data_IF_397472608886
#
_entry.id   IF_397472608886
#
_cell.length_a   1.000
_cell.length_b   1.000
_cell.length_c   1.000
_cell.angle_alpha   90.00
_cell.angle_beta   90.00
_cell.angle_gamma   90.00
#
_symmetry.space_group_name_H-M   'P 1'
#
loop_
_entity.id
_entity.type
_entity.pdbx_description
1 polymer ?
#
# COMPACT_ATOMS: atom_id res chain seq x y z
N UNK A 1 11.40 -5.87 8.05
CA UNK A 1 10.80 -4.79 8.56
C UNK A 1 9.30 -4.74 8.17
N UNK A 2 8.31 -4.56 9.06
CA UNK A 2 6.62 -4.45 9.08
C UNK A 2 6.58 -2.83 8.36
N UNK A 3 5.35 -3.97 7.60
CA UNK A 3 4.62 -2.61 6.30
C UNK A 3 4.34 -1.40 6.97
N UNK A 4 4.02 -0.29 6.68
CA UNK A 4 3.16 1.02 6.68
C UNK A 4 2.01 0.08 6.56
N UNK A 5 0.70 0.95 7.19
CA UNK A 5 -0.65 -0.10 7.32
C UNK A 5 -1.66 1.60 7.49
N UNK A 6 -2.64 1.78 6.99
CA UNK A 6 -3.90 2.48 7.69
C UNK A 6 -4.39 1.56 9.03
N UNK A 7 -4.39 3.01 10.43
CA UNK A 7 -5.18 2.67 11.16
C UNK A 7 -6.33 2.74 11.53
N UNK A 8 -7.14 1.95 12.29
CA UNK A 8 -8.20 2.55 12.98
C UNK A 8 -8.68 2.25 14.30
N UNK A 9 -9.94 2.75 15.32
CA UNK A 9 -9.74 2.56 16.24
C UNK A 9 -10.32 1.15 17.03
N UNK A 10 -9.80 0.56 18.04
CA UNK A 10 -9.90 -0.35 18.34
C UNK A 10 -11.00 -0.65 18.61
N UNK A 11 -11.29 -1.86 17.51
CA UNK A 11 -12.92 -2.82 17.88
C UNK A 11 -14.07 -2.08 16.87
N UNK A 12 -13.46 -1.15 16.01
CA UNK A 12 -14.55 -0.72 14.65
C UNK A 12 -14.17 -1.38 13.37
N UNK A 13 -14.44 -2.92 13.51
CA UNK A 13 -14.33 -3.93 12.64
C UNK A 13 -14.67 -3.36 11.21
N UNK A 14 -16.30 -3.25 11.11
CA UNK A 14 -16.53 -2.23 10.13
C UNK A 14 -15.66 -1.24 8.78
N UNK A 15 -15.34 -0.34 9.63
CA UNK A 15 -13.78 0.34 8.60
C UNK A 15 -12.84 -0.22 8.48
N UNK A 16 -12.28 -1.28 9.45
CA UNK A 16 -11.18 -2.05 9.16
C UNK A 16 -11.48 -3.31 7.58
N UNK A 17 -12.66 -3.40 7.76
CA UNK A 17 -12.70 -4.34 7.12
C UNK A 17 -13.27 -3.95 5.59
N UNK A 18 -13.83 -2.59 5.63
CA UNK A 18 -13.64 -2.09 4.54
C UNK A 18 -12.93 -1.38 4.05
N UNK A 19 -11.83 -0.92 4.67
CA UNK A 19 -10.47 -1.01 3.97
C UNK A 19 -9.68 -1.55 3.82
N UNK A 20 -9.76 -2.84 4.34
CA UNK A 20 -8.81 -3.89 3.54
C UNK A 20 -9.16 -4.25 2.61
N UNK A 21 -10.79 -3.94 1.97
CA UNK A 21 -11.24 -4.52 0.83
C UNK A 21 -11.31 -3.40 -0.45
N UNK A 22 -11.07 -2.01 0.02
CA UNK A 22 -10.60 -1.04 -1.11
C UNK A 22 -9.24 -0.94 -0.95
N UNK A 23 -8.10 -1.61 -0.23
CA UNK A 23 -7.13 -1.44 -0.52
C UNK A 23 -6.73 -2.99 -1.59
N UNK A 24 -7.42 -3.64 -1.71
CA UNK A 24 -7.66 -4.95 -2.07
C UNK A 24 -7.89 -4.69 -3.91
N UNK A 25 -9.20 -3.59 -3.99
CA UNK A 25 -9.36 -3.36 -4.95
C UNK A 25 -8.24 -2.20 -5.68
N UNK A 26 -7.95 -1.44 -5.30
CA UNK A 26 -7.09 -0.64 -5.42
C UNK A 26 -5.30 -1.16 -5.97
N UNK A 27 -5.37 -2.17 -5.39
CA UNK A 27 -4.27 -3.43 -5.97
C UNK A 27 -4.31 -3.78 -7.31
N UNK A 28 -5.58 -4.44 -7.09
CA UNK A 28 -5.69 -4.36 -9.02
C UNK A 28 -5.68 -3.62 -9.54
N UNK A 29 -6.02 -2.38 -9.46
CA UNK A 29 -5.94 -1.21 -10.29
C UNK A 29 -4.16 -0.69 -10.72
N UNK A 30 -3.16 -1.21 -9.74
CA UNK A 30 -2.06 -1.04 -9.41
C UNK A 30 -1.51 0.66 -9.11
N UNK A 31 -2.74 1.02 -8.08
CA UNK A 31 -2.79 2.15 -7.98
C UNK A 31 -1.84 3.09 -6.78
N UNK A 32 -1.09 1.83 -5.83
CA UNK A 32 -0.05 2.51 -5.15
C UNK A 32 1.31 2.86 -6.08
N UNK A 33 1.40 1.71 -6.86
CA UNK A 33 2.43 1.59 -7.64
C UNK A 33 2.30 3.64 -8.82
N UNK A 34 1.11 3.55 -9.27
CA UNK A 34 1.39 4.83 -10.19
C UNK A 34 1.30 5.95 -9.00
N UNK A 35 0.86 6.11 -7.69
CA UNK A 35 1.05 6.93 -6.61
C UNK A 35 2.98 6.91 -6.52
N UNK A 36 3.67 6.08 -6.71
CA UNK A 36 5.05 5.61 -6.55
C UNK A 36 5.63 6.85 -7.27
N UNK A 37 5.20 6.92 -8.64
CA UNK A 37 6.02 6.79 -10.05
C UNK A 37 5.30 8.45 -9.72
N UNK A 38 4.49 8.70 -9.21
CA UNK A 38 4.12 11.06 -9.69
C UNK A 38 4.46 11.13 -7.81
N UNK A 39 4.92 10.16 -7.00
CA UNK A 39 5.07 11.21 -6.06
C UNK A 39 6.62 10.74 -5.17
N UNK A 40 7.06 9.57 -5.36
CA UNK A 40 8.01 9.00 -4.67
C UNK A 40 9.05 8.67 -5.56
N UNK A 41 8.93 8.29 -6.86
CA UNK A 41 9.94 7.83 -7.59
C UNK A 41 11.13 8.92 -8.08
N UNK A 42 10.37 10.37 -7.80
CA UNK A 42 11.94 11.33 -8.39
C UNK A 42 13.25 11.42 -7.10
N UNK A 43 12.90 10.96 -6.16
CA UNK A 43 13.64 11.20 -4.84
C UNK A 43 14.35 9.89 -4.61
N UNK A 44 14.26 9.21 -5.42
CA UNK A 44 14.62 7.64 -5.15
C UNK A 44 15.99 7.33 -6.85
N UNK A 45 16.82 6.83 -6.19
CA UNK A 45 18.01 6.42 -7.23
C UNK A 45 16.92 5.43 -8.45
N UNK A 46 17.41 5.40 -9.48
CA UNK A 46 17.15 4.93 -10.85
C UNK A 46 16.65 3.29 -10.84
N UNK A 47 17.76 2.89 -10.00
CA UNK A 47 17.90 1.21 -9.61
C UNK A 47 17.02 1.05 -8.90
N UNK A 48 15.78 1.67 -8.04
CA UNK A 48 15.51 1.03 -7.22
C UNK A 48 14.00 0.48 -7.24
N UNK A 49 13.49 -0.62 -6.90
CA UNK A 49 13.14 -1.65 -7.24
C UNK A 49 11.70 -0.91 -6.51
N UNK A 50 10.18 -0.71 -7.30
CA UNK A 50 9.28 -0.49 -6.41
C UNK A 50 8.67 -0.97 -5.58
N UNK A 51 9.15 -2.54 -5.08
CA UNK A 51 8.23 -3.65 -4.66
C UNK A 51 9.20 -3.78 -3.56
N UNK A 52 10.26 -3.16 -3.51
CA UNK A 52 11.01 -2.39 -2.23
C UNK A 52 10.29 -1.62 -1.14
N UNK A 53 9.20 -0.94 -1.38
CA UNK A 53 8.99 0.37 -1.13
C UNK A 53 7.46 0.25 -0.75
N UNK A 54 6.68 -0.35 -2.21
CA UNK A 54 5.18 -0.13 -2.06
C UNK A 54 4.95 -1.82 -1.56
N UNK A 55 3.64 -1.97 -1.00
CA UNK A 55 3.06 -3.17 -0.48
C UNK A 55 1.37 -2.91 -1.67
N UNK A 56 1.35 -4.22 -2.32
CA UNK A 56 -0.01 -3.69 -3.30
C UNK A 56 -1.06 -5.09 -2.88
N UNK A 57 -2.05 -4.09 -2.98
CA UNK A 57 -3.53 -4.79 -2.37
C UNK A 57 -3.37 -4.98 -0.68
N UNK A 58 -2.69 -4.56 -0.06
CA UNK A 58 -2.48 -4.54 1.36
C UNK A 58 -1.92 -6.38 1.68
N UNK A 59 -1.49 -6.53 0.52
CA UNK A 59 -1.30 -8.34 0.85
C UNK A 59 0.43 -8.39 1.28
N UNK A 60 0.29 -8.24 2.39
CA UNK A 60 2.26 -8.37 2.87
C UNK A 60 2.25 -9.15 3.43
N UNK A 61 3.40 -10.32 3.02
CA UNK A 61 3.58 -11.53 3.58
C UNK A 61 5.18 -11.66 3.88
N UNK A 62 5.30 -12.22 5.18
CA UNK A 62 6.72 -11.95 6.30
C UNK A 62 7.60 -12.35 5.88
#
# INVERSE_FOLDING_TARGET
EAPIAPAVKKGNIELRDWVNTELTKLGEEKYLLKLYDQYVRPELAESTDPNAVIVEGGNWKP
#
